data_IF_813299052072
#
_entry.id   IF_813299052072
#
_cell.length_a   1.000
_cell.length_b   1.000
_cell.length_c   1.000
_cell.angle_alpha   90.00
_cell.angle_beta   90.00
_cell.angle_gamma   90.00
#
_symmetry.space_group_name_H-M   'P 1'
#
loop_
_entity.id
_entity.type
_entity.pdbx_description
1 polymer ?
#
# COMPACT_ATOMS: atom_id res chain seq x y z
N UNK A 1 -21.13 -7.84 -19.51
CA UNK A 1 -19.71 -8.36 -18.64
C UNK A 1 -20.54 -8.38 -17.52
N UNK A 2 -20.32 -10.06 -16.19
CA UNK A 2 -20.34 -9.58 -15.53
C UNK A 2 -19.47 -9.12 -14.46
N UNK A 3 -19.80 -9.04 -12.83
CA UNK A 3 -18.78 -7.89 -12.27
C UNK A 3 -18.06 -9.01 -12.27
N UNK A 4 -17.71 -10.87 -11.90
CA UNK A 4 -16.61 -11.22 -12.15
C UNK A 4 -15.82 -11.25 -13.15
N UNK A 5 -16.31 -10.84 -14.05
CA UNK A 5 -15.30 -10.88 -15.59
C UNK A 5 -15.28 -9.58 -15.61
N UNK A 6 -15.59 -8.81 -14.87
CA UNK A 6 -14.72 -7.25 -15.19
C UNK A 6 -13.59 -7.11 -13.73
N UNK A 7 -14.02 -7.80 -12.87
CA UNK A 7 -12.78 -7.59 -11.67
C UNK A 7 -11.49 -8.80 -12.56
N UNK A 8 -11.89 -9.89 -13.02
CA UNK A 8 -10.97 -10.07 -13.57
C UNK A 8 -10.03 -9.50 -14.21
N UNK A 9 -10.23 -9.22 -15.01
CA UNK A 9 -9.74 -7.91 -16.17
C UNK A 9 -9.56 -7.05 -15.49
N UNK A 10 -10.01 -5.91 -14.35
CA UNK A 10 -9.10 -5.06 -13.81
C UNK A 10 -7.73 -5.51 -12.97
N UNK A 11 -8.36 -6.96 -12.50
CA UNK A 11 -6.83 -7.52 -11.71
C UNK A 11 -5.63 -7.71 -12.50
N UNK A 12 -5.81 -7.90 -13.58
CA UNK A 12 -4.51 -8.12 -15.29
C UNK A 12 -4.07 -6.83 -15.18
N UNK A 13 -4.20 -5.47 -14.76
CA UNK A 13 -3.81 -4.22 -14.80
C UNK A 13 -3.31 -3.97 -13.50
N UNK A 14 -3.22 -4.60 -12.38
CA UNK A 14 -2.32 -4.79 -11.14
C UNK A 14 -1.27 -4.48 -11.43
N UNK A 15 -0.31 -3.68 -11.04
CA UNK A 15 1.26 -4.24 -11.32
C UNK A 15 2.10 -3.77 -9.67
N UNK A 16 1.27 -3.46 -8.61
CA UNK A 16 1.88 -3.75 -7.29
C UNK A 16 1.45 -5.08 -6.77
N UNK A 17 2.36 -4.98 -5.63
CA UNK A 17 2.13 -6.46 -4.56
C UNK A 17 1.84 -5.71 -3.23
N UNK A 18 0.85 -6.15 -2.61
CA UNK A 18 0.04 -5.78 -1.35
C UNK A 18 0.72 -6.85 -0.29
N UNK A 19 1.49 -6.72 0.51
CA UNK A 19 1.59 -7.68 1.84
C UNK A 19 1.42 -6.77 3.26
N UNK A 20 0.44 -7.75 4.01
CA UNK A 20 -0.54 -7.14 4.99
C UNK A 20 -0.56 -7.66 5.96
N UNK A 21 -0.86 -7.32 7.11
CA UNK A 21 -0.47 -7.96 8.68
C UNK A 21 -1.69 -7.55 9.72
N UNK A 22 -2.37 -8.44 10.20
CA UNK A 22 -3.11 -7.83 11.20
C UNK A 22 -2.41 -7.44 12.40
N UNK A 23 -1.93 -6.41 13.02
CA UNK A 23 -1.78 -6.23 14.44
C UNK A 23 -2.87 -6.74 15.40
N UNK A 24 -1.96 -7.62 16.67
CA UNK A 24 -3.15 -8.34 17.38
C UNK A 24 -2.49 -7.91 18.67
N UNK A 25 -3.07 -7.50 19.99
CA UNK A 25 -3.38 -7.26 21.11
C UNK A 25 -2.04 -7.50 22.30
N UNK A 26 -1.44 -8.75 21.80
CA UNK A 26 -0.10 -8.80 22.52
C UNK A 26 0.97 -8.26 21.48
N UNK A 27 0.93 -7.28 20.60
CA UNK A 27 2.32 -7.14 19.95
C UNK A 27 2.54 -8.28 18.81
N UNK A 28 1.77 -8.99 18.50
CA UNK A 28 2.17 -10.00 17.80
C UNK A 28 1.30 -9.36 16.17
N UNK A 29 1.69 -9.78 15.18
CA UNK A 29 0.85 -9.60 14.08
C UNK A 29 0.87 -10.73 12.98
N UNK A 30 -0.78 -11.11 12.08
CA UNK A 30 -0.93 -12.11 11.83
C UNK A 30 -0.92 -12.04 10.80
N UNK A 31 -0.03 -12.49 9.84
CA UNK A 31 -0.46 -11.94 8.09
C UNK A 31 -1.71 -12.45 7.75
N UNK A 32 -2.23 -11.96 6.68
CA UNK A 32 -3.37 -11.46 5.97
C UNK A 32 -3.13 -11.75 4.72
N UNK A 33 -2.26 -11.61 3.55
CA UNK A 33 -1.72 -11.23 2.48
C UNK A 33 -0.55 -11.02 2.07
N UNK A 34 0.46 -12.23 1.09
CA UNK A 34 1.42 -11.67 0.96
C UNK A 34 1.64 -11.72 -0.67
N UNK A 35 2.09 -10.46 -1.10
CA UNK A 35 2.26 -10.66 -2.31
C UNK A 35 1.12 -10.35 -3.26
N UNK A 36 -0.13 -9.96 -2.31
CA UNK A 36 -1.46 -10.13 -3.34
C UNK A 36 -1.55 -8.71 -4.54
N UNK A 37 -1.79 -9.04 -5.53
CA UNK A 37 -2.16 -8.06 -6.87
C UNK A 37 -3.05 -6.79 -6.61
N UNK A 38 -2.27 -5.58 -6.72
CA UNK A 38 -2.48 -4.27 -6.24
C UNK A 38 -2.49 -3.06 -7.28
N UNK A 39 -3.28 -2.11 -7.03
CA UNK A 39 -2.81 -0.83 -8.02
C UNK A 39 -2.96 0.37 -6.66
N UNK A 40 -1.33 0.93 -6.62
CA UNK A 40 -1.38 2.11 -5.60
C UNK A 40 -1.73 3.25 -6.40
N UNK A 41 -2.55 4.02 -6.37
CA UNK A 41 -3.21 5.54 -6.96
C UNK A 41 -2.31 6.74 -6.66
N UNK A 42 -1.69 7.60 -7.16
CA UNK A 42 -1.39 8.38 -6.20
C UNK A 42 -1.89 9.85 -6.57
N UNK A 43 -2.54 9.61 -7.85
CA UNK A 43 -3.35 11.01 -8.08
C UNK A 43 -4.45 10.87 -7.01
N UNK A 44 -5.06 10.25 -6.19
CA UNK A 44 -5.81 10.47 -4.81
C UNK A 44 -5.20 10.91 -4.14
N UNK A 45 -3.33 11.33 -4.25
CA UNK A 45 -2.77 11.62 -2.97
C UNK A 45 -3.62 12.98 -2.28
N UNK A 46 -3.69 12.58 -0.96
CA UNK A 46 -4.42 14.07 -0.33
C UNK A 46 -3.11 14.00 1.12
N UNK A 47 -2.16 15.61 1.26
CA UNK A 47 -1.63 15.14 2.43
C UNK A 47 -2.24 15.67 3.65
N UNK A 48 -1.48 15.09 4.26
CA UNK A 48 -1.76 15.56 5.91
C UNK A 48 -2.17 17.15 6.19
N UNK A 49 -3.26 17.47 6.71
CA UNK A 49 -2.74 19.29 6.77
C UNK A 49 -1.69 19.55 7.15
N UNK A 50 -1.49 20.78 6.51
CA UNK A 50 -0.14 21.89 7.52
C UNK A 50 -0.55 22.23 8.72
N UNK A 51 -0.18 21.58 9.79
CA UNK A 51 -0.39 22.52 10.76
C UNK A 51 0.22 24.57 10.65
N UNK A 52 -0.61 25.03 11.27
CA UNK A 52 -0.75 26.33 10.91
C UNK A 52 0.62 26.99 10.91
N UNK A 53 1.43 28.05 10.80
CA UNK A 53 2.61 28.28 11.29
C UNK A 53 3.25 28.84 12.48
N UNK A 54 3.26 27.49 12.89
CA UNK A 54 3.29 27.52 14.46
C UNK A 54 5.10 27.62 14.85
N UNK A 55 5.63 27.38 13.50
CA UNK A 55 7.04 26.99 14.24
C UNK A 55 7.42 25.67 14.59
N UNK A 56 6.91 24.90 14.91
CA UNK A 56 6.74 23.94 14.92
C UNK A 56 6.98 22.94 13.94
N UNK A 57 8.02 21.74 14.34
CA UNK A 57 8.48 20.63 12.96
C UNK A 57 7.06 20.01 12.29
N UNK A 58 7.30 19.79 11.70
CA UNK A 58 5.98 19.38 10.72
C UNK A 58 6.40 18.18 11.23
N UNK A 59 4.78 17.03 11.58
CA UNK A 59 5.32 15.66 12.09
C UNK A 59 5.82 15.18 10.81
N UNK A 60 6.19 13.51 10.38
CA UNK A 60 6.36 13.65 9.93
C UNK A 60 5.89 13.46 8.66
N UNK A 61 5.91 13.55 7.25
CA UNK A 61 5.25 13.77 6.36
C UNK A 61 4.37 12.36 6.02
N UNK A 62 2.83 13.06 6.47
CA UNK A 62 2.12 11.41 5.97
C UNK A 62 1.25 12.14 4.58
N UNK A 63 1.03 11.06 4.27
CA UNK A 63 -0.25 11.62 3.14
C UNK A 63 -1.01 10.23 3.11
N UNK A 64 -2.29 10.02 2.25
CA UNK A 64 -2.82 9.12 1.74
C UNK A 64 -2.89 8.70 0.50
N UNK A 65 -2.68 7.60 0.06
CA UNK A 65 -2.74 6.36 -1.27
C UNK A 65 -4.08 6.10 -1.26
N UNK A 66 -4.70 5.75 -2.24
CA UNK A 66 -5.76 4.51 -2.60
C UNK A 66 -4.67 3.22 -3.09
N UNK A 67 -5.33 2.80 -2.95
CA UNK A 67 -4.98 1.18 -3.39
C UNK A 67 -6.13 0.33 -3.50
N UNK A 68 -6.33 -0.06 -5.04
CA UNK A 68 -7.07 -0.83 -5.50
C UNK A 68 -6.73 -2.40 -5.80
N UNK A 69 -7.76 -3.08 -5.24
CA UNK A 69 -7.17 -4.86 -5.06
C UNK A 69 -8.25 -5.56 -5.33
N UNK A 70 -8.59 -7.20 -5.76
CA UNK A 70 -9.82 -7.65 -5.99
C UNK A 70 -10.33 -7.41 -5.40
N UNK A 71 -11.73 -7.97 -5.42
CA UNK A 71 -12.86 -7.54 -4.32
C UNK A 71 -13.24 -8.48 -2.66
N UNK A 72 -12.25 -9.83 -3.28
CA UNK A 72 -12.37 -10.60 -2.82
C UNK A 72 -11.29 -9.80 -1.24
N UNK A 73 -10.37 -9.40 -1.61
CA UNK A 73 -9.15 -8.90 -0.50
C UNK A 73 -9.86 -7.78 0.09
N UNK A 74 -9.97 -7.85 1.92
CA UNK A 74 -10.65 -7.11 2.40
C UNK A 74 -9.73 -6.54 4.00
N UNK A 75 -9.53 -5.12 4.38
CA UNK A 75 -8.75 -4.94 5.02
C UNK A 75 -9.48 -4.02 6.30
N UNK A 76 -8.93 -4.43 7.57
CA UNK A 76 -9.52 -3.34 8.70
C UNK A 76 -9.00 -2.25 8.77
N UNK A 77 -9.41 -1.54 9.50
CA UNK A 77 -8.91 -0.33 9.69
C UNK A 77 -7.59 -0.37 11.01
N UNK A 78 -6.83 -0.07 10.58
CA UNK A 78 -5.15 -0.43 11.05
C UNK A 78 -4.06 -1.69 10.88
N UNK A 79 -5.27 -2.64 9.68
CA UNK A 79 -4.31 -3.07 9.02
C UNK A 79 -2.77 -2.99 8.40
N UNK A 80 -1.40 -3.04 8.91
CA UNK A 80 -0.45 -2.95 8.23
C UNK A 80 0.02 -3.27 6.86
N UNK A 81 0.00 -2.34 6.12
CA UNK A 81 0.29 -2.74 4.58
C UNK A 81 2.12 -2.18 4.58
N UNK A 82 2.24 -3.19 3.26
CA UNK A 82 3.74 -3.21 2.39
C UNK A 82 3.34 -2.91 1.40
N UNK A 83 3.23 -1.94 0.36
CA UNK A 83 3.37 -2.49 -1.34
C UNK A 83 4.45 -1.87 -1.79
N UNK A 84 4.69 -3.19 -2.52
CA UNK A 84 6.23 -3.04 -3.46
C UNK A 84 5.46 -2.60 -4.85
N UNK A 85 5.80 -1.16 -5.48
CA UNK A 85 5.50 -0.23 -6.04
C UNK A 85 6.18 -1.05 -7.74
N UNK A 86 7.03 -2.01 -7.80
CA UNK A 86 7.71 -2.54 -8.78
C UNK A 86 8.90 -1.89 -8.92
N UNK A 87 9.27 -0.56 -8.30
CA UNK A 87 10.21 0.04 -9.39
C UNK A 87 11.25 -0.17 -7.75
N UNK A 88 10.98 -0.88 -7.13
CA UNK A 88 12.06 -1.24 -5.73
C UNK A 88 11.84 -0.25 -4.64
N UNK A 89 10.82 0.32 -4.60
CA UNK A 89 9.87 0.98 -3.39
C UNK A 89 9.35 0.27 -2.76
N UNK A 90 8.92 0.41 -1.94
CA UNK A 90 8.43 -0.14 -0.57
C UNK A 90 7.66 1.16 0.24
N UNK A 91 6.34 0.96 -0.33
CA UNK A 91 5.55 1.64 0.48
C UNK A 91 4.37 1.25 1.69
N UNK A 92 5.09 1.91 2.85
CA UNK A 92 4.39 1.28 3.95
C UNK A 92 3.51 2.63 4.71
N UNK A 93 2.64 1.67 5.45
CA UNK A 93 1.70 2.25 6.15
C UNK A 93 0.76 1.15 6.54
N UNK A 94 -1.21 2.14 6.96
CA UNK A 94 -1.42 1.14 7.29
C UNK A 94 -2.93 1.85 6.55
N UNK A 95 -4.23 0.80 6.73
CA UNK A 95 -5.25 0.69 6.37
C UNK A 95 -6.20 1.57 7.22
N UNK A 96 -6.55 2.91 6.38
CA UNK A 96 -7.33 3.82 7.31
C UNK A 96 -8.71 3.69 7.02
N UNK A 97 -9.02 2.89 6.02
CA UNK A 97 -10.45 2.57 5.19
C UNK A 97 -10.79 2.06 4.61
N UNK A 98 -11.83 1.13 4.24
CA UNK A 98 -11.65 0.03 3.11
C UNK A 98 -13.17 -0.20 2.74
N UNK A 99 -13.56 -0.01 1.37
CA UNK A 99 -14.63 -0.20 0.92
C UNK A 99 -14.49 -1.66 -0.21
N UNK A 100 -15.37 -1.89 0.01
CA UNK A 100 -15.52 -2.95 -1.25
C UNK A 100 -17.01 -2.76 -1.94
N UNK A 101 -16.56 -2.96 -3.71
CA UNK A 101 -17.20 -2.72 -3.85
C UNK A 101 -17.78 -4.29 -5.18
N UNK A 102 -18.50 -4.31 -5.95
CA UNK A 102 -18.78 -5.87 -6.42
C UNK A 102 -17.46 -6.22 -7.67
N UNK A 103 -16.56 -4.86 -8.16
CA UNK A 103 -15.27 -5.39 -9.13
C UNK A 103 -14.14 -4.89 -8.42
N UNK A 104 -13.77 -4.49 -7.48
CA UNK A 104 -13.02 -4.10 -6.73
C UNK A 104 -12.85 -3.66 -4.91
N UNK A 105 -11.89 -3.63 -4.42
CA UNK A 105 -11.83 -2.91 -3.36
C UNK A 105 -11.23 -1.45 -3.24
N UNK A 106 -11.35 -0.77 -2.56
CA UNK A 106 -10.62 0.52 -2.62
C UNK A 106 -10.34 1.04 -1.44
N UNK A 107 -9.29 0.78 -0.75
CA UNK A 107 -8.47 0.91 0.69
C UNK A 107 -7.45 2.15 0.77
N UNK A 108 -7.72 3.44 1.46
CA UNK A 108 -7.42 4.53 1.27
C UNK A 108 -5.93 4.30 2.45
N UNK A 109 -4.99 4.17 2.75
CA UNK A 109 -4.05 4.12 2.99
C UNK A 109 -2.84 4.89 3.40
N UNK A 110 -2.60 5.29 4.82
CA UNK A 110 -1.97 6.18 5.23
C UNK A 110 -0.33 5.78 5.13
N UNK A 111 0.31 6.89 4.78
CA UNK A 111 1.72 6.25 4.17
C UNK A 111 2.25 6.69 5.44
N UNK A 112 3.29 5.88 6.17
CA UNK A 112 4.27 6.34 7.36
C UNK A 112 5.57 6.25 6.71
N UNK A 113 6.39 5.33 5.11
CA UNK A 113 7.27 5.50 5.40
C UNK A 113 7.18 4.54 4.01
N UNK A 114 8.47 5.14 3.13
CA UNK A 114 8.99 4.56 1.93
C UNK A 114 10.37 4.04 2.14
N UNK A 115 10.57 3.33 1.64
CA UNK A 115 11.53 2.64 1.37
C UNK A 115 12.27 2.34 0.26
N UNK A 116 13.73 2.32 -0.02
CA UNK A 116 13.72 2.47 -1.76
C UNK A 116 14.74 1.32 -1.29
N UNK A 117 14.50 0.35 -2.10
CA UNK A 117 15.12 -0.78 -2.14
C UNK A 117 16.11 -1.17 -3.56
N UNK A 118 15.76 -0.08 -4.13
CA UNK A 118 16.00 -0.55 -5.34
C UNK A 118 18.23 -0.41 -5.14
N UNK A 119 18.11 0.85 -5.15
CA UNK A 119 19.80 0.57 -4.76
C UNK A 119 20.58 -0.45 -4.33
N UNK A 120 20.05 -0.64 -3.45
CA UNK A 120 20.78 -1.59 -2.75
C UNK A 120 20.38 -3.16 -3.69
N UNK A 121 19.39 -3.37 -3.52
CA UNK A 121 19.20 -4.44 -4.50
C UNK A 121 20.04 -4.31 -5.88
N UNK A 122 19.70 -3.27 -6.71
CA UNK A 122 20.60 -3.48 -7.82
C UNK A 122 22.17 -3.29 -7.24
N UNK A 123 22.11 -2.82 -6.39
CA UNK A 123 23.80 -2.68 -6.17
C UNK A 123 24.58 -4.11 -6.07
N UNK A 124 24.07 -5.26 -4.98
CA UNK A 124 24.66 -5.95 -5.21
C UNK A 124 24.47 -6.76 -5.74
N UNK A 125 23.27 -6.85 -6.96
CA UNK A 125 23.70 -7.43 -8.32
C UNK A 125 24.57 -6.83 -9.16
N UNK A 126 24.76 -6.14 -9.02
CA UNK A 126 26.11 -5.60 -9.78
C UNK A 126 26.90 -6.01 -9.47
N UNK A 127 27.50 -6.08 -8.02
CA UNK A 127 28.05 -6.25 -8.03
C UNK A 127 28.52 -7.49 -7.89
N UNK A 128 27.64 -8.25 -7.14
CA UNK A 128 28.12 -9.07 -7.11
C UNK A 128 28.43 -9.79 -8.42
N UNK A 129 28.83 -9.27 -8.97
CA UNK A 129 28.69 -9.94 -10.17
C UNK A 129 30.01 -9.94 -10.48
N UNK A 130 30.47 -8.84 -9.60
CA UNK A 130 31.67 -8.53 -9.07
C UNK A 130 32.26 -9.51 -8.97
#
# INVERSE_FOLDING_TARGET
MTDAAFAARLGRTYRHAVTAFRPLPGGEEEPLYTGEPCALSRSAMVSAPTPPDTGAPLPESRYRLTLFTAPQVRFALGDRLEVDDGTGRMVRGWASDSFCYPTHTVTVMDVTGVEERTGQASHEAGEEDA
#
